data_IF_636766486625
#
_entry.id   IF_636766486625
#
_cell.length_a   1.000
_cell.length_b   1.000
_cell.length_c   1.000
_cell.angle_alpha   90.00
_cell.angle_beta   90.00
_cell.angle_gamma   90.00
#
_symmetry.space_group_name_H-M   'P 1'
#
loop_
_entity.id
_entity.type
_entity.pdbx_description
1 polymer ?
#
# COMPACT_ATOMS: atom_id res chain seq x y z
N UNK A 1 -9.56 -11.42 -1.50
CA UNK A 1 -9.45 -10.27 -0.48
C UNK A 1 -8.31 -9.76 -0.86
N UNK A 2 -6.58 -10.18 -0.46
CA UNK A 2 -5.68 -9.32 -0.36
C UNK A 2 -5.45 -8.92 -1.51
N UNK A 3 -6.20 -9.44 -2.74
CA UNK A 3 -5.47 -8.60 -3.87
C UNK A 3 -6.20 -7.52 -4.43
N UNK A 4 -7.47 -7.50 -3.77
CA UNK A 4 -8.32 -6.44 -3.85
C UNK A 4 -7.89 -5.06 -3.34
N UNK A 5 -7.53 -5.81 -2.23
CA UNK A 5 -6.29 -4.52 -1.12
C UNK A 5 -5.13 -3.99 -1.71
N UNK A 6 -4.82 -4.75 -2.38
CA UNK A 6 -3.15 -4.69 -3.54
C UNK A 6 -3.59 -3.23 -4.04
N UNK A 7 -4.54 -3.88 -5.28
CA UNK A 7 -5.23 -3.08 -6.12
C UNK A 7 -5.81 -2.03 -6.00
N UNK A 8 -6.11 -1.67 -4.68
CA UNK A 8 -6.84 -0.74 -4.04
C UNK A 8 -5.42 0.57 -3.84
N UNK A 9 -4.84 -0.32 -3.29
CA UNK A 9 -3.64 0.69 -2.67
C UNK A 9 -2.85 1.37 -4.16
N UNK A 10 -2.38 -0.01 -5.15
CA UNK A 10 -1.66 0.35 -6.48
C UNK A 10 -2.78 1.95 -6.91
N UNK A 11 -3.82 1.59 -7.19
CA UNK A 11 -4.69 2.43 -7.82
C UNK A 11 -4.68 4.27 -6.95
N UNK A 12 -4.52 4.10 -5.81
CA UNK A 12 -4.73 5.36 -5.03
C UNK A 12 -3.38 5.94 -5.17
N UNK A 13 -2.23 4.94 -5.30
CA UNK A 13 -0.72 5.26 -5.24
C UNK A 13 -0.70 6.03 -6.51
N UNK A 14 -0.80 5.02 -7.63
CA UNK A 14 -1.08 6.41 -8.90
C UNK A 14 -1.64 7.43 -9.68
N UNK A 15 -2.90 7.44 -8.79
CA UNK A 15 -3.60 8.42 -8.90
C UNK A 15 -3.07 9.72 -7.98
N UNK A 16 -2.21 9.37 -6.89
CA UNK A 16 -1.54 10.77 -6.63
C UNK A 16 -0.39 10.58 -6.39
N UNK A 17 0.28 10.13 -7.39
CA UNK A 17 1.28 10.22 -8.26
C UNK A 17 2.72 9.82 -8.07
N UNK A 18 2.54 9.25 -7.09
CA UNK A 18 3.70 8.43 -5.77
C UNK A 18 3.98 7.00 -6.53
N UNK A 19 5.11 6.99 -6.19
CA UNK A 19 6.28 5.94 -6.60
C UNK A 19 6.14 5.17 -5.92
N UNK A 20 6.23 3.87 -5.98
CA UNK A 20 6.85 2.85 -4.93
C UNK A 20 7.46 3.13 -3.72
N UNK A 21 8.70 4.07 -4.38
CA UNK A 21 9.99 4.24 -3.39
C UNK A 21 9.05 5.34 -2.93
N UNK A 22 8.84 5.82 -3.07
CA UNK A 22 7.86 7.28 -2.04
C UNK A 22 6.86 6.64 -1.39
N UNK A 23 6.25 5.82 -1.12
CA UNK A 23 5.61 5.37 -0.05
C UNK A 23 6.00 4.24 0.81
N UNK A 24 7.45 3.69 -0.10
CA UNK A 24 8.36 3.12 1.00
C UNK A 24 8.93 4.47 2.08
N UNK A 25 9.59 4.75 1.52
CA UNK A 25 9.90 6.34 2.37
C UNK A 25 8.83 6.64 3.19
N UNK A 26 7.75 6.95 2.55
CA UNK A 26 6.97 7.26 3.99
C UNK A 26 6.40 6.20 5.07
N UNK A 27 6.41 5.29 4.71
CA UNK A 27 6.03 4.06 5.69
C UNK A 27 6.70 2.95 6.29
N UNK A 28 8.09 3.38 6.16
CA UNK A 28 9.50 2.90 6.52
C UNK A 28 9.22 0.99 6.05
N UNK A 29 8.35 0.51 5.23
CA UNK A 29 7.97 -0.35 4.16
C UNK A 29 8.85 -0.78 3.07
N UNK A 30 9.51 -1.63 2.76
CA UNK A 30 10.87 -1.70 1.92
C UNK A 30 9.74 -1.87 0.14
N UNK A 31 10.36 -1.24 -0.84
CA UNK A 31 9.46 -1.45 -2.06
C UNK A 31 9.58 -2.92 -2.40
N UNK A 32 10.24 -3.97 -2.04
CA UNK A 32 9.59 -5.53 -2.64
C UNK A 32 8.77 -5.61 -1.96
N UNK A 33 8.33 -5.20 -0.27
CA UNK A 33 7.36 -5.71 0.04
C UNK A 33 6.17 -5.21 -0.59
N UNK A 34 6.38 -3.75 -0.55
CA UNK A 34 5.20 -3.19 -1.48
C UNK A 34 4.64 -3.52 -2.55
N UNK A 35 5.70 -3.80 -3.23
CA UNK A 35 5.37 -4.38 -4.68
C UNK A 35 4.32 -5.67 -4.38
N UNK A 36 5.22 -6.52 -3.86
CA UNK A 36 4.04 -8.34 -3.42
C UNK A 36 2.72 -7.95 -2.91
N UNK A 37 2.87 -7.34 -1.64
CA UNK A 37 1.09 -6.34 -1.21
C UNK A 37 0.44 -5.95 -2.43
N UNK A 38 0.93 -5.20 -3.36
CA UNK A 38 -0.13 -4.40 -4.21
C UNK A 38 -0.18 -5.62 -5.86
N UNK A 39 0.47 -6.56 -5.45
CA UNK A 39 0.24 -7.84 -6.70
C UNK A 39 -0.35 -8.81 -5.81
N UNK A 40 -1.05 -8.43 -4.94
CA UNK A 40 -1.45 -9.89 -3.89
C UNK A 40 -0.65 -11.09 -3.47
N UNK A 41 0.45 -10.82 -3.68
CA UNK A 41 1.51 -12.33 -3.33
C UNK A 41 1.69 -12.42 -1.69
N UNK A 42 1.15 -11.29 -0.95
CA UNK A 42 1.00 -11.57 0.10
C UNK A 42 0.40 -11.11 1.29
N UNK A 43 0.18 -11.29 2.28
CA UNK A 43 -0.75 -10.70 2.94
C UNK A 43 -0.06 -9.82 4.03
N UNK A 44 -0.84 -8.62 4.12
CA UNK A 44 -0.61 -7.45 5.17
C UNK A 44 -1.14 -7.35 6.44
N UNK A 45 -0.98 -7.05 7.29
CA UNK A 45 -1.18 -7.12 9.26
C UNK A 45 -1.92 -5.71 8.74
N UNK A 46 -2.52 -5.39 9.31
CA UNK A 46 -3.65 -4.18 9.47
C UNK A 46 -3.06 -3.03 10.20
N UNK A 47 -1.74 -3.56 11.10
CA UNK A 47 -1.31 -1.86 11.39
C UNK A 47 -0.39 -1.51 10.30
N UNK A 48 0.35 -2.26 8.91
CA UNK A 48 0.63 -2.17 8.36
C UNK A 48 0.10 -1.50 7.24
N UNK A 49 -1.23 -2.28 6.90
CA UNK A 49 -2.10 -1.47 6.19
C UNK A 49 -2.68 0.10 6.32
N UNK A 50 -2.92 -0.21 8.17
CA UNK A 50 -3.29 1.46 8.49
C UNK A 50 -2.02 2.52 7.98
N UNK A 51 -0.97 1.89 8.03
CA UNK A 51 0.12 2.67 8.23
C UNK A 51 0.34 3.44 6.57
N UNK A 52 0.53 2.36 5.35
CA UNK A 52 -0.28 2.96 3.93
C UNK A 52 -0.95 3.93 4.23
N UNK A 53 -2.52 3.71 4.62
CA UNK A 53 -3.87 4.36 4.33
C UNK A 53 -3.30 5.77 4.50
N UNK A 54 -2.62 6.17 5.89
CA UNK A 54 -2.16 7.28 6.19
C UNK A 54 -0.79 8.00 5.71
N UNK A 55 -0.15 6.97 5.22
CA UNK A 55 0.83 8.05 4.06
C UNK A 55 0.36 8.31 3.20
N UNK A 56 -1.27 7.74 2.41
CA UNK A 56 -1.41 7.62 0.99
C UNK A 56 -2.97 9.16 1.38
N UNK A 57 -2.89 9.36 2.47
CA UNK A 57 -4.18 9.76 3.46
C UNK A 57 -5.32 9.43 2.87
N UNK A 58 -5.48 8.56 2.69
CA UNK A 58 -7.05 7.87 2.18
C UNK A 58 -7.30 6.92 3.87
N UNK A 59 -8.83 6.61 3.42
CA UNK A 59 -9.39 5.35 4.63
C UNK A 59 -9.63 4.60 3.74
N UNK A 60 -9.10 3.53 4.70
CA UNK A 60 -8.76 1.86 3.45
C UNK A 60 -9.62 0.98 4.60
N UNK A 61 -11.26 1.76 4.70
CA UNK A 61 -11.87 0.93 5.64
C UNK A 61 -12.43 -0.73 5.23
N UNK A 62 -12.03 -1.33 6.42
CA UNK A 62 -12.00 -2.94 5.73
C UNK A 62 -13.21 -3.67 6.58
#
# INVERSE_FOLDING_TARGET
MKEEIGQKINQIRNEKGMTLKDLSEKTDLSVGFLSQVERGLTSIAILSLKNIAEALEVDLSI
#
